data_IF_868814671287
#
_entry.id   IF_868814671287
#
_cell.length_a   1.000
_cell.length_b   1.000
_cell.length_c   1.000
_cell.angle_alpha   90.00
_cell.angle_beta   90.00
_cell.angle_gamma   90.00
#
_symmetry.space_group_name_H-M   'P 1'
#
loop_
_entity.id
_entity.type
_entity.pdbx_description
1 polymer ?
#
# COMPACT_ATOMS: atom_id res chain seq x y z
N UNK A 1 -10.37 -16.44 7.79
CA UNK A 1 -9.59 -15.39 8.52
C UNK A 1 -8.30 -15.84 8.63
N UNK A 2 -7.32 -15.09 8.52
CA UNK A 2 -6.15 -15.26 8.61
C UNK A 2 -5.47 -15.47 10.05
N UNK A 3 -4.64 -16.71 10.30
CA UNK A 3 -4.22 -17.11 11.32
C UNK A 3 -3.04 -16.23 11.33
N UNK A 4 -2.87 -15.89 13.09
CA UNK A 4 -1.69 -14.72 13.59
C UNK A 4 -0.39 -15.65 14.05
N UNK A 5 0.01 -16.92 13.34
CA UNK A 5 1.11 -17.37 13.07
C UNK A 5 1.86 -17.51 11.75
N UNK A 6 2.85 -17.46 12.12
CA UNK A 6 4.18 -18.16 11.00
C UNK A 6 4.26 -19.45 10.29
N UNK A 7 3.35 -20.16 9.26
CA UNK A 7 2.91 -21.63 8.86
C UNK A 7 3.72 -21.63 7.67
N UNK A 8 2.79 -22.73 6.89
CA UNK A 8 3.52 -23.03 5.32
C UNK A 8 2.61 -22.20 4.74
N UNK A 9 3.06 -21.85 3.49
CA UNK A 9 2.58 -21.12 2.25
C UNK A 9 1.34 -21.87 1.87
N UNK A 10 0.48 -21.68 1.68
CA UNK A 10 -0.92 -22.21 0.97
C UNK A 10 -0.40 -21.66 -0.80
N UNK A 11 -1.36 -22.41 -1.62
CA UNK A 11 -0.87 -21.73 -3.02
C UNK A 11 -1.83 -20.46 -3.07
N UNK A 12 -3.02 -20.17 -2.52
CA UNK A 12 -3.46 -19.20 -2.73
C UNK A 12 -2.53 -18.18 -2.15
N UNK A 13 -2.23 -18.14 -0.97
CA UNK A 13 -1.21 -16.98 -0.29
C UNK A 13 -0.07 -16.58 -1.63
N UNK A 14 0.31 -17.68 -1.88
CA UNK A 14 2.06 -17.43 -3.15
C UNK A 14 0.63 -16.58 -4.10
N UNK A 15 -0.04 -16.94 -4.54
CA UNK A 15 -1.11 -16.24 -5.78
C UNK A 15 -1.22 -14.69 -5.78
N UNK A 16 -1.84 -14.71 -4.66
CA UNK A 16 -1.98 -13.39 -4.05
C UNK A 16 -1.02 -12.44 -3.32
N UNK A 17 0.18 -12.78 -3.11
CA UNK A 17 1.13 -12.15 -2.86
C UNK A 17 2.42 -11.79 -4.01
N UNK A 18 2.30 -12.64 -5.36
CA UNK A 18 2.65 -11.97 -6.40
C UNK A 18 1.57 -11.22 -7.31
N UNK A 19 0.56 -11.37 -6.99
CA UNK A 19 -0.55 -10.45 -7.37
C UNK A 19 -0.63 -8.96 -7.09
N UNK A 20 -0.30 -8.91 -5.65
CA UNK A 20 -0.19 -7.68 -4.82
C UNK A 20 1.16 -6.82 -5.19
N UNK A 21 2.53 -7.94 -5.59
CA UNK A 21 3.53 -7.64 -5.80
C UNK A 21 3.29 -6.53 -7.43
N UNK A 22 3.06 -7.40 -8.34
CA UNK A 22 2.77 -6.68 -9.13
C UNK A 22 1.48 -5.56 -9.83
N UNK A 23 0.69 -5.65 -9.04
CA UNK A 23 -0.18 -4.39 -8.46
C UNK A 23 0.46 -3.28 -8.23
N UNK A 24 1.04 -3.22 -7.10
CA UNK A 24 1.78 -2.48 -6.82
C UNK A 24 3.20 -1.99 -6.92
N UNK A 25 4.02 -2.60 -8.04
CA UNK A 25 4.50 -2.32 -9.17
C UNK A 25 4.23 -1.27 -10.29
N UNK A 26 3.03 -1.53 -10.53
CA UNK A 26 1.78 -0.87 -11.96
C UNK A 26 1.83 0.27 -11.46
N UNK A 27 0.91 0.73 -10.10
CA UNK A 27 0.82 1.42 -9.57
C UNK A 27 1.90 2.57 -8.98
N UNK A 28 3.16 1.91 -8.63
CA UNK A 28 4.31 2.90 -8.12
C UNK A 28 4.72 3.72 -9.44
N UNK A 29 5.05 2.66 -10.79
CA UNK A 29 5.32 2.68 -11.58
C UNK A 29 4.74 4.27 -12.59
N UNK A 30 3.07 4.01 -12.32
CA UNK A 30 2.33 4.92 -13.21
C UNK A 30 2.42 6.15 -12.01
N UNK A 31 2.36 5.95 -11.11
CA UNK A 31 2.67 7.61 -9.87
C UNK A 31 3.93 8.17 -10.21
N UNK A 32 4.96 7.16 -10.43
CA UNK A 32 6.28 8.03 -10.81
C UNK A 32 6.39 8.67 -11.74
N UNK A 33 5.73 7.66 -12.66
CA UNK A 33 5.22 8.45 -14.20
C UNK A 33 4.86 9.95 -14.49
N UNK A 34 3.35 9.98 -13.91
CA UNK A 34 2.29 11.27 -13.48
C UNK A 34 3.29 12.61 -12.94
N UNK A 35 3.95 11.99 -11.70
CA UNK A 35 5.14 13.36 -10.86
C UNK A 35 6.22 13.64 -11.87
N UNK A 36 6.86 12.69 -12.68
CA UNK A 36 7.42 13.05 -14.15
C UNK A 36 7.13 13.91 -14.95
N UNK A 37 6.23 14.03 -15.08
CA UNK A 37 5.50 14.48 -15.87
C UNK A 37 4.94 16.05 -15.30
N UNK A 38 4.82 16.41 -14.44
CA UNK A 38 4.57 17.94 -13.53
C UNK A 38 3.57 17.85 -12.94
N UNK A 39 2.61 16.53 -12.73
CA UNK A 39 0.90 16.72 -12.31
C UNK A 39 1.30 16.82 -11.34
N UNK A 40 -0.13 17.77 -10.97
CA UNK A 40 -0.04 18.35 -9.00
C UNK A 40 -0.05 16.77 -8.64
N UNK A 41 1.14 16.54 -7.23
CA UNK A 41 1.24 15.69 -6.44
C UNK A 41 -0.10 14.68 -6.10
N UNK A 42 -1.75 15.81 -5.72
CA UNK A 42 -2.61 14.86 -5.15
C UNK A 42 -3.24 14.00 -6.03
N UNK A 43 -2.89 13.89 -7.66
CA UNK A 43 -2.85 12.39 -8.39
C UNK A 43 -2.00 11.71 -8.32
N UNK A 44 -0.87 11.62 -8.39
CA UNK A 44 -0.42 10.49 -8.00
C UNK A 44 -0.23 9.69 -6.28
N UNK A 45 -0.38 10.72 -5.64
CA UNK A 45 -0.81 9.89 -4.12
C UNK A 45 -1.80 9.56 -4.44
N UNK A 46 -3.43 9.99 -4.70
CA UNK A 46 -4.89 9.14 -4.56
C UNK A 46 -4.24 8.41 -5.32
N UNK A 47 -4.27 7.93 -6.86
CA UNK A 47 -3.63 6.77 -7.17
C UNK A 47 -3.36 5.64 -6.26
N UNK A 48 -2.08 5.78 -5.72
CA UNK A 48 -1.44 5.00 -5.13
C UNK A 48 -1.89 4.36 -3.75
N UNK A 49 -2.93 5.64 -3.13
CA UNK A 49 -3.71 5.77 -1.73
C UNK A 49 -4.90 4.49 -1.72
N UNK A 50 -5.67 4.94 -3.49
CA UNK A 50 -7.07 4.39 -3.38
C UNK A 50 -6.60 2.78 -3.52
N UNK A 51 -5.52 2.47 -4.63
CA UNK A 51 -4.91 1.42 -5.37
C UNK A 51 -4.77 0.61 -4.11
N UNK A 52 -3.50 0.71 -3.72
CA UNK A 52 -3.06 0.20 -2.67
C UNK A 52 -3.69 -0.25 -1.36
N UNK A 53 -4.77 0.50 -0.90
CA UNK A 53 -5.62 0.44 -0.08
C UNK A 53 -6.39 -0.77 -0.61
N UNK A 54 -7.06 -0.62 -1.48
CA UNK A 54 -8.04 -1.87 -1.86
C UNK A 54 -7.28 -2.81 -2.11
N UNK A 55 -6.79 -3.29 -2.22
CA UNK A 55 -5.40 -4.22 -2.68
C UNK A 55 -5.13 -4.78 -1.15
N UNK A 56 -4.53 -4.02 -0.24
CA UNK A 56 -4.85 -4.41 0.90
C UNK A 56 -5.94 -5.23 1.81
N UNK A 57 -7.14 -4.48 1.55
CA UNK A 57 -8.28 -4.45 2.23
C UNK A 57 -8.68 -5.63 1.97
N UNK A 58 -8.90 -6.18 0.59
CA UNK A 58 -8.93 -7.50 0.05
C UNK A 58 -8.05 -8.34 0.10
N UNK A 59 -6.91 -8.34 0.20
CA UNK A 59 -6.10 -9.57 0.10
C UNK A 59 -5.62 -9.86 1.83
N UNK A 60 -5.66 -8.80 2.88
CA UNK A 60 -4.78 -9.56 4.11
C UNK A 60 -5.94 -10.25 4.88
N UNK A 61 -7.21 -9.57 4.70
CA UNK A 61 -8.45 -11.08 5.38
C UNK A 61 -8.64 -12.41 5.02
N UNK A 62 -7.61 -12.53 3.61
CA UNK A 62 -7.92 -13.41 2.29
C UNK A 62 -6.78 -14.59 3.18
N UNK A 63 -5.25 -13.97 3.48
CA UNK A 63 -4.51 -14.81 3.38
C UNK A 63 -4.63 -15.57 4.52
N UNK A 64 -4.37 -17.21 4.86
CA UNK A 64 -3.89 -18.06 5.24
C UNK A 64 -3.34 -18.13 6.78
N UNK A 65 -2.79 -17.45 6.47
CA UNK A 65 -1.93 -17.04 8.25
C UNK A 65 -0.27 -15.98 7.64
N UNK A 66 0.16 -15.69 8.79
CA UNK A 66 1.08 -14.05 8.76
C UNK A 66 2.45 -14.37 7.41
N UNK A 67 2.43 -16.04 7.12
CA UNK A 67 3.98 -15.96 6.21
C UNK A 67 3.25 -15.35 4.58
N UNK A 68 2.14 -15.29 4.57
CA UNK A 68 1.47 -15.06 3.02
C UNK A 68 1.51 -13.05 2.95
N UNK A 69 1.11 -12.40 3.83
CA UNK A 69 1.48 -11.26 3.86
C UNK A 69 3.19 -10.59 3.60
N UNK A 70 3.50 -11.80 4.55
CA UNK A 70 4.90 -11.30 4.83
C UNK A 70 5.84 -11.50 3.38
N UNK A 71 5.66 -12.32 2.95
CA UNK A 71 6.09 -13.12 1.94
C UNK A 71 5.77 -11.86 0.60
N UNK A 72 4.74 -11.81 0.71
CA UNK A 72 4.04 -10.72 -0.23
C UNK A 72 5.15 -9.33 -0.01
N UNK A 73 4.99 -8.51 1.12
CA UNK A 73 6.53 -7.71 1.76
C UNK A 73 7.51 -7.82 0.94
N UNK A 74 7.83 -9.36 1.46
CA UNK A 74 9.45 -9.63 0.90
C UNK A 74 9.76 -9.30 -1.04
N UNK A 75 8.41 -9.42 -1.52
CA UNK A 75 8.48 -9.60 -3.16
C UNK A 75 8.26 -8.61 -3.41
N UNK A 76 7.46 -7.75 -2.48
CA UNK A 76 7.31 -5.61 -2.78
C UNK A 76 8.78 -5.19 -2.82
N UNK A 77 9.43 -5.65 -1.18
CA UNK A 77 10.96 -4.78 -0.90
C UNK A 77 11.97 -5.21 -2.05
N UNK A 78 12.41 -6.81 -2.44
CA UNK A 78 12.90 -7.32 -3.92
C UNK A 78 12.67 -6.22 -5.05
N UNK A 79 11.38 -6.24 -5.32
CA UNK A 79 10.83 -4.81 -6.69
C UNK A 79 11.68 -3.59 -6.30
N UNK A 80 11.33 -3.32 -5.25
CA UNK A 80 11.54 -1.99 -5.21
C UNK A 80 13.43 -1.38 -4.77
N UNK A 81 14.13 -2.26 -4.16
CA UNK A 81 15.52 -2.88 -4.19
C UNK A 81 16.03 -2.84 -5.31
N UNK A 82 15.45 -3.59 -6.59
CA UNK A 82 16.23 -3.63 -7.98
C UNK A 82 15.79 -2.81 -8.58
N UNK A 83 14.64 -1.77 -8.43
CA UNK A 83 13.98 -0.68 -8.89
C UNK A 83 15.85 0.12 -8.48
N UNK A 84 15.31 0.87 -6.79
CA UNK A 84 16.60 1.06 -6.44
C UNK A 84 17.87 1.36 -7.44
N UNK A 85 18.16 0.12 -7.00
CA UNK A 85 19.61 -0.01 -7.39
C UNK A 85 19.57 0.45 -9.16
N UNK A 86 18.96 0.51 -9.87
CA UNK A 86 19.07 0.69 -10.94
C UNK A 86 18.69 2.51 -11.04
N UNK A 87 18.24 3.07 -9.92
CA UNK A 87 17.96 4.68 -9.85
C UNK A 87 17.77 4.86 -8.56
N UNK A 88 18.88 5.08 -8.20
CA UNK A 88 19.17 5.40 -6.34
C UNK A 88 18.26 6.27 -5.92
N UNK A 89 17.70 7.52 -6.30
CA UNK A 89 17.07 8.52 -6.30
C UNK A 89 15.22 8.05 -6.11
N UNK A 90 14.94 7.06 -6.52
CA UNK A 90 13.72 6.78 -6.83
C UNK A 90 12.70 6.76 -5.69
N UNK A 91 13.40 5.97 -4.61
CA UNK A 91 12.61 6.16 -3.19
C UNK A 91 12.38 7.51 -2.70
N UNK A 92 13.41 8.20 -3.07
CA UNK A 92 13.05 9.48 -2.87
C UNK A 92 11.54 10.38 -3.59
N UNK A 93 12.27 10.07 -4.90
CA UNK A 93 11.14 10.66 -6.04
C UNK A 93 9.50 10.34 -5.93
N UNK A 94 9.47 8.90 -5.07
CA UNK A 94 8.11 8.19 -5.17
C UNK A 94 7.62 9.33 -3.75
N UNK A 95 8.32 9.35 -2.60
CA UNK A 95 7.98 9.76 -1.63
C UNK A 95 7.66 11.38 -2.20
N UNK A 96 8.31 11.72 -2.37
CA UNK A 96 7.98 13.23 -2.76
C UNK A 96 6.66 13.37 -3.91
N UNK A 97 6.62 12.27 -5.15
CA UNK A 97 5.09 12.05 -5.88
C UNK A 97 3.83 12.25 -4.73
N UNK A 98 4.14 11.41 -3.32
CA UNK A 98 3.16 11.14 -2.47
C UNK A 98 3.21 12.44 -1.15
N UNK A 99 3.78 13.64 -1.21
CA UNK A 99 3.86 14.81 -0.77
C UNK A 99 2.52 15.28 -0.74
N UNK A 100 1.83 16.40 -0.11
CA UNK A 100 1.48 17.10 -0.15
C UNK A 100 1.80 18.49 -0.88
N UNK A 101 1.48 19.57 -1.23
CA UNK A 101 2.17 21.08 -1.59
C UNK A 101 2.49 21.41 -0.28
N UNK A 102 3.83 21.91 -0.29
CA UNK A 102 4.80 22.75 0.86
C UNK A 102 5.12 21.51 1.94
N UNK A 103 5.29 20.13 1.81
CA UNK A 103 5.24 18.92 1.94
C UNK A 103 6.16 18.73 1.92
N UNK A 104 7.27 18.01 2.84
CA UNK A 104 8.67 17.14 2.85
C UNK A 104 8.50 15.66 2.68
N UNK A 105 9.47 15.11 1.89
CA UNK A 105 9.48 13.41 1.99
C UNK A 105 9.35 12.39 3.18
N UNK A 106 9.68 13.65 4.07
CA UNK A 106 9.89 13.14 6.00
C UNK A 106 8.15 13.02 6.12
N UNK A 107 7.35 14.30 6.13
CA UNK A 107 6.04 14.16 6.35
C UNK A 107 5.14 13.05 5.75
N UNK A 108 5.66 12.82 4.52
CA UNK A 108 4.79 11.72 3.38
C UNK A 108 5.55 10.16 4.04
N UNK A 109 6.74 9.99 4.59
CA UNK A 109 6.94 8.30 5.37
C UNK A 109 6.51 8.64 6.76
N UNK A 110 6.43 9.58 7.48
CA UNK A 110 5.70 9.67 8.42
C UNK A 110 4.45 9.48 8.61
N UNK A 111 3.75 9.85 7.78
CA UNK A 111 2.08 9.62 7.39
C UNK A 111 1.97 8.28 7.42
N UNK A 112 2.88 7.82 5.78
CA UNK A 112 2.81 6.54 5.57
C UNK A 112 3.01 5.29 6.62
N UNK A 113 3.95 5.52 7.25
CA UNK A 113 4.06 4.51 8.63
C UNK A 113 3.08 4.77 9.17
N UNK A 114 2.36 6.19 10.17
CA UNK A 114 1.32 6.17 11.14
C UNK A 114 0.16 5.71 10.40
N UNK A 115 -0.04 5.41 9.01
CA UNK A 115 -1.11 4.85 8.52
C UNK A 115 -1.10 3.01 8.74
N UNK A 116 0.38 2.77 8.36
CA UNK A 116 0.02 1.92 8.60
C UNK A 116 -0.01 1.17 9.93
N UNK A 117 1.11 1.57 11.00
CA UNK A 117 0.76 1.62 12.51
C UNK A 117 -1.09 1.49 12.92
N UNK A 118 -2.01 2.45 12.10
CA UNK A 118 -3.54 2.59 12.28
C UNK A 118 -3.90 1.14 11.86
N UNK A 119 -3.38 1.13 10.45
CA UNK A 119 -4.39 -0.52 10.08
C UNK A 119 -4.28 -1.50 10.89
N UNK A 120 -2.59 -1.94 11.07
CA UNK A 120 -2.42 -2.56 11.82
C UNK A 120 -3.14 -3.07 13.47
N UNK A 121 -3.43 -1.77 13.78
CA UNK A 121 -4.19 -1.46 15.45
C UNK A 121 -5.56 -2.03 14.89
N UNK A 122 -6.36 -1.30 13.72
CA UNK A 122 -7.29 -1.82 13.64
C UNK A 122 -7.64 -3.49 13.22
N UNK A 123 -6.93 -3.79 12.56
CA UNK A 123 -6.60 -5.17 12.17
C UNK A 123 -6.94 -5.95 13.65
N UNK A 124 -6.17 -5.71 14.35
CA UNK A 124 -5.89 -6.40 15.40
C UNK A 124 -7.39 -6.17 16.66
N UNK A 125 -7.37 -5.09 16.90
CA UNK A 125 -8.72 -4.89 17.21
C UNK A 125 -10.12 -5.54 16.86
N UNK A 126 -9.99 -5.55 15.77
CA UNK A 126 -11.50 -6.13 14.98
C UNK A 126 -11.06 -7.42 14.27
N UNK A 127 -9.94 -8.12 14.97
CA UNK A 127 -9.46 -9.03 14.46
C UNK A 127 -10.66 -10.53 13.81
N UNK A 128 -11.28 -10.60 14.93
CA UNK A 128 -12.77 -11.39 14.53
C UNK A 128 -14.19 -11.13 13.59
N UNK A 129 -13.43 -9.94 13.28
CA UNK A 129 -14.98 -9.03 12.36
C UNK A 129 -14.21 -8.36 11.25
N UNK A 130 -13.05 -9.48 10.67
CA UNK A 130 -12.70 -8.79 9.21
C UNK A 130 -13.86 -7.96 7.89
N UNK A 131 -15.14 -7.83 8.04
CA UNK A 131 -15.39 -6.56 7.45
C UNK A 131 -15.41 -5.36 7.90
N UNK A 132 -15.40 -5.42 9.50
CA UNK A 132 -15.09 -3.65 9.93
C UNK A 132 -13.45 -3.50 9.80
N UNK A 133 -12.53 -4.52 9.26
CA UNK A 133 -11.38 -3.86 8.70
C UNK A 133 -11.46 -3.58 7.24
N UNK A 134 -12.07 -4.13 6.07
CA UNK A 134 -12.24 -4.35 5.54
C UNK A 134 -12.74 -2.69 4.89
N UNK A 135 -13.83 -2.66 5.41
CA UNK A 135 -15.02 -1.21 5.53
C UNK A 135 -14.06 -0.10 5.71
N UNK A 136 -13.73 -0.11 6.62
CA UNK A 136 -12.69 1.03 7.19
C UNK A 136 -11.25 1.14 6.51
N UNK A 137 -10.78 0.67 5.97
CA UNK A 137 -9.78 0.94 5.12
C UNK A 137 -10.41 0.87 3.18
N UNK A 138 -11.34 0.84 2.97
CA UNK A 138 -11.78 1.07 2.01
C UNK A 138 -12.45 2.24 2.22
N UNK A 139 -13.45 2.82 3.32
CA UNK A 139 -13.73 4.32 3.75
C UNK A 139 -12.94 4.96 3.94
N UNK A 140 -11.77 4.89 4.35
CA UNK A 140 -10.50 6.00 4.28
C UNK A 140 -9.41 5.98 3.33
N UNK A 141 -9.57 4.58 1.80
CA UNK A 141 -8.98 4.89 0.92
C UNK A 141 -9.73 5.51 -0.33
N UNK A 142 -11.37 5.19 -0.10
CA UNK A 142 -12.23 5.99 -1.12
C UNK A 142 -12.64 6.83 -0.71
N UNK A 143 -12.86 7.64 0.64
CA UNK A 143 -13.32 8.42 1.06
C UNK A 143 -12.76 9.85 1.03
N UNK A 144 -11.18 9.39 1.62
CA UNK A 144 -10.81 10.79 1.75
C UNK A 144 -10.46 11.23 0.28
N UNK A 145 -10.16 9.93 -0.65
CA UNK A 145 -10.15 10.41 -2.32
C UNK A 145 -11.04 11.07 -2.88
N UNK A 146 -12.33 10.54 -2.67
CA UNK A 146 -13.34 11.68 -3.17
C UNK A 146 -13.30 12.76 -2.89
N UNK A 147 -13.53 13.43 -1.44
CA UNK A 147 -12.82 14.71 -0.84
C UNK A 147 -12.26 15.48 -1.41
N UNK A 148 -11.05 14.83 -2.25
CA UNK A 148 -10.26 15.51 -2.92
C UNK A 148 -10.37 15.46 -4.55
N UNK A 149 -11.02 15.17 -5.24
CA UNK A 149 -11.19 14.73 -6.76
C UNK A 149 -12.27 15.57 -6.75
N UNK A 150 -13.47 16.02 -5.90
CA UNK A 150 -14.37 16.76 -6.40
C UNK A 150 -14.31 18.16 -5.28
N UNK A 151 -13.40 18.23 -4.48
CA UNK A 151 -13.39 19.14 -4.00
C UNK A 151 -12.35 20.36 -3.90
#
# INVERSE_FOLDING_TARGET
MVDLVFGDLAFLDIAMAIATGLIASVVLTTAYYMAAKGMPNWKPRKLVHIAMGTVIAMTVVAYTNLSGPAFAVGIFLTILMYAWAHKSELIWELLIAGSREGETRLNTFAAGFMGLASFATVFLVFFSRPEIFVSSILAVSWGDAAGEVFG
#
